data_IF_046307852641
#
_entry.id   IF_046307852641
#
_cell.length_a   1.000
_cell.length_b   1.000
_cell.length_c   1.000
_cell.angle_alpha   90.00
_cell.angle_beta   90.00
_cell.angle_gamma   90.00
#
_symmetry.space_group_name_H-M   'P 1'
#
loop_
_entity.id
_entity.type
_entity.pdbx_description
1 polymer ?
#
# COMPACT_ATOMS: atom_id res chain seq x y z
N UNK A 1 -19.72 -1.86 6.43
CA UNK A 1 -19.73 -2.01 5.25
C UNK A 1 -19.56 -3.45 5.66
N UNK A 2 -18.23 -3.91 5.92
CA UNK A 2 -18.11 -5.33 6.28
C UNK A 2 -18.79 -6.16 6.08
N UNK A 3 -19.57 -6.09 7.82
CA UNK A 3 -21.11 -6.77 8.57
C UNK A 3 -21.86 -6.84 7.36
N UNK A 4 -22.22 -5.61 6.37
CA UNK A 4 -23.36 -5.98 5.33
C UNK A 4 -22.87 -6.85 4.26
N UNK A 5 -21.68 -6.67 4.32
CA UNK A 5 -21.31 -7.65 3.09
C UNK A 5 -21.14 -9.07 3.12
N UNK A 6 -20.94 -9.82 4.80
CA UNK A 6 -21.32 -10.67 5.10
C UNK A 6 -23.01 -11.26 5.45
N UNK A 7 -23.59 -10.41 5.45
CA UNK A 7 -25.28 -10.51 5.66
C UNK A 7 -25.39 -10.52 4.08
N UNK A 8 -24.88 -9.46 3.17
CA UNK A 8 -25.60 -9.71 2.37
C UNK A 8 -25.36 -11.11 1.12
N UNK A 9 -23.73 -11.48 1.43
CA UNK A 9 -23.56 -13.20 0.98
C UNK A 9 -23.70 -13.98 1.54
N UNK A 10 -24.12 -13.81 3.00
CA UNK A 10 -24.55 -14.46 3.79
C UNK A 10 -23.38 -15.28 4.24
N UNK A 11 -22.22 -14.99 4.70
CA UNK A 11 -20.83 -15.48 4.39
C UNK A 11 -21.19 -16.15 5.92
N UNK A 12 -21.56 -15.60 7.04
CA UNK A 12 -21.29 -16.01 8.22
C UNK A 12 -21.57 -17.50 8.93
N UNK A 13 -22.00 -18.30 7.75
CA UNK A 13 -22.05 -19.78 8.09
C UNK A 13 -20.79 -20.23 7.80
N UNK A 14 -20.04 -19.73 6.98
CA UNK A 14 -18.71 -20.38 7.33
C UNK A 14 -17.18 -19.59 7.79
N UNK A 15 -17.90 -19.11 8.80
CA UNK A 15 -16.95 -18.48 9.47
C UNK A 15 -17.31 -18.74 10.83
N UNK A 16 -16.09 -19.49 11.60
CA UNK A 16 -15.64 -20.14 12.81
C UNK A 16 -14.69 -19.13 13.87
N UNK A 17 -15.46 -18.16 14.19
CA UNK A 17 -14.84 -17.29 15.23
C UNK A 17 -14.00 -17.97 16.25
N UNK A 18 -13.29 -17.31 17.09
CA UNK A 18 -12.62 -18.07 18.20
C UNK A 18 -12.04 -19.24 18.39
N UNK A 19 -11.49 -19.50 16.73
CA UNK A 19 -11.01 -20.78 16.28
C UNK A 19 -9.77 -20.40 15.68
N UNK A 20 -8.29 -21.02 16.62
CA UNK A 20 -7.03 -20.35 16.06
C UNK A 20 -6.44 -22.06 14.84
N UNK A 21 -5.90 -21.29 14.06
CA UNK A 21 -5.57 -22.15 13.26
C UNK A 21 -3.98 -22.43 13.99
N UNK A 22 -3.67 -23.58 14.26
CA UNK A 22 -2.35 -23.97 14.91
C UNK A 22 -1.00 -24.65 13.75
N UNK A 23 -1.41 -25.28 12.91
CA UNK A 23 -1.01 -26.08 12.15
C UNK A 23 -1.86 -26.16 10.77
N UNK A 24 -0.74 -26.33 9.50
CA UNK A 24 -1.45 -26.71 8.09
C UNK A 24 -0.38 -27.41 7.59
N UNK A 25 -0.19 -28.68 7.55
CA UNK A 25 0.24 -29.96 6.89
C UNK A 25 -0.05 -30.12 5.53
N UNK A 26 0.73 -30.74 4.31
CA UNK A 26 -0.04 -31.69 3.55
C UNK A 26 -0.84 -33.27 4.64
N UNK A 27 -1.48 -33.33 3.64
CA UNK A 27 -2.51 -34.88 4.68
C UNK A 27 -1.45 -36.16 3.94
N UNK A 28 -0.28 -35.93 3.02
CA UNK A 28 0.21 -37.02 2.49
C UNK A 28 -0.35 -37.83 1.24
N UNK A 29 -1.28 -37.09 1.07
CA UNK A 29 -2.00 -38.31 -0.01
C UNK A 29 -2.42 -37.23 -1.14
N UNK A 30 -1.44 -35.84 -1.01
CA UNK A 30 -1.04 -35.45 -2.53
C UNK A 30 -2.14 -33.87 -3.05
N UNK A 31 -3.40 -34.54 -2.34
CA UNK A 31 -4.13 -33.90 -3.22
C UNK A 31 -5.01 -32.76 -1.88
N UNK A 32 -4.41 -32.64 -0.54
CA UNK A 32 -5.04 -31.64 0.34
C UNK A 32 -4.46 -31.49 1.96
N UNK A 33 -4.51 -31.36 2.60
CA UNK A 33 -4.30 -30.53 3.84
C UNK A 33 -5.17 -31.03 4.90
N UNK A 34 -3.79 -31.59 5.97
CA UNK A 34 -4.93 -31.26 7.39
C UNK A 34 -4.20 -29.83 8.36
N UNK A 35 -5.34 -29.21 8.83
CA UNK A 35 -5.69 -28.27 9.14
C UNK A 35 -5.96 -28.49 10.74
N UNK A 36 -4.74 -28.42 11.54
CA UNK A 36 -5.43 -28.63 13.25
C UNK A 36 -5.52 -27.10 13.80
N UNK A 37 -6.66 -27.14 14.05
CA UNK A 37 -7.25 -25.78 14.95
C UNK A 37 -7.59 -25.69 17.07
N UNK A 38 -7.31 -24.87 17.24
CA UNK A 38 -7.60 -24.93 18.74
C UNK A 38 -8.88 -23.44 18.84
N UNK A 39 -9.66 -24.29 19.66
CA UNK A 39 -11.32 -23.31 19.73
C UNK A 39 -10.90 -23.10 21.11
N UNK A 40 -11.34 -22.10 21.55
CA UNK A 40 -11.69 -21.16 22.95
C UNK A 40 -11.87 -21.94 23.89
N UNK A 41 -12.40 -22.97 24.22
CA UNK A 41 -12.61 -24.18 25.19
C UNK A 41 -11.17 -24.98 25.56
N UNK A 42 -9.85 -24.69 24.59
CA UNK A 42 -8.77 -25.23 24.32
C UNK A 42 -8.96 -26.35 23.94
N UNK A 43 -10.55 -26.84 23.04
CA UNK A 43 -9.91 -28.21 22.46
C UNK A 43 -9.40 -28.00 21.12
N UNK A 44 -8.20 -28.73 20.74
CA UNK A 44 -7.55 -29.26 19.59
C UNK A 44 -8.41 -30.00 18.47
N UNK A 45 -8.52 -29.49 17.55
CA UNK A 45 -9.61 -30.24 16.40
C UNK A 45 -8.96 -30.39 15.14
N UNK A 46 -8.49 -31.37 14.05
CA UNK A 46 -8.01 -31.74 13.02
C UNK A 46 -9.12 -31.63 11.87
N UNK A 47 -8.97 -31.01 11.25
CA UNK A 47 -9.54 -30.96 10.05
C UNK A 47 -8.98 -31.11 8.27
N UNK A 48 -9.78 -32.04 7.39
CA UNK A 48 -8.65 -32.10 5.80
C UNK A 48 -9.63 -31.08 5.48
N UNK A 49 -8.83 -30.25 4.30
CA UNK A 49 -9.16 -29.13 3.39
C UNK A 49 -8.58 -29.69 2.19
N UNK A 50 -9.29 -29.95 0.77
CA UNK A 50 -8.42 -29.96 -0.27
C UNK A 50 -7.45 -28.95 -1.10
N UNK A 51 -7.90 -27.92 -0.21
CA UNK A 51 -6.91 -25.96 -0.37
C UNK A 51 -6.98 -25.41 0.52
N UNK A 52 -6.24 -24.41 0.78
CA UNK A 52 -5.80 -23.58 1.78
C UNK A 52 -5.89 -22.41 1.11
N UNK A 53 -6.22 -21.13 1.82
CA UNK A 53 -6.40 -19.85 1.48
C UNK A 53 -4.92 -18.78 2.57
N UNK A 54 -4.18 -18.36 3.27
CA UNK A 54 -3.94 -17.98 4.16
C UNK A 54 -4.35 -16.28 3.37
N UNK A 55 -5.01 -16.15 4.63
CA UNK A 55 -5.55 -14.89 4.61
C UNK A 55 -4.91 -13.74 5.40
N UNK A 56 -3.95 -14.17 6.66
CA UNK A 56 -4.06 -13.40 7.86
C UNK A 56 -3.46 -12.46 8.12
N UNK A 57 -3.58 -11.30 7.06
CA UNK A 57 -2.73 -9.71 6.86
C UNK A 57 -1.93 -9.60 6.75
N UNK A 58 -0.85 -8.79 6.69
CA UNK A 58 0.69 -8.42 6.48
C UNK A 58 0.76 -7.48 8.19
N UNK A 59 0.28 -7.29 8.67
CA UNK A 59 0.74 -6.43 10.33
C UNK A 59 0.35 -7.39 11.36
N UNK A 60 1.19 -8.06 11.00
CA UNK A 60 0.91 -9.50 12.33
C UNK A 60 2.72 -9.01 13.22
N UNK A 61 3.68 -9.27 12.77
CA UNK A 61 4.38 -9.39 13.78
C UNK A 61 5.35 -7.93 13.92
N UNK A 62 5.42 -6.83 14.91
CA UNK A 62 5.96 -5.49 15.27
C UNK A 62 7.55 -5.72 14.84
N UNK A 63 7.91 -4.84 13.93
CA UNK A 63 9.27 -4.90 13.18
C UNK A 63 9.92 -3.86 14.44
N UNK A 64 10.58 -4.40 14.98
CA UNK A 64 11.28 -3.68 16.54
C UNK A 64 12.76 -3.35 15.86
N UNK A 65 12.95 -2.09 15.74
CA UNK A 65 14.69 -1.37 15.17
C UNK A 65 15.40 -1.97 16.67
N UNK A 66 16.68 -2.83 16.69
CA UNK A 66 17.87 -2.78 17.73
C UNK A 66 18.27 -1.37 17.41
N UNK A 67 17.88 -0.40 18.80
CA UNK A 67 18.86 0.62 18.82
C UNK A 67 19.94 0.30 19.20
N UNK A 68 21.58 0.88 19.28
CA UNK A 68 22.52 1.36 20.10
C UNK A 68 22.32 1.73 21.32
N UNK A 69 22.38 1.53 22.98
CA UNK A 69 22.39 1.98 23.49
C UNK A 69 21.15 1.55 24.32
N UNK A 70 20.32 0.87 23.52
CA UNK A 70 18.88 1.02 23.73
C UNK A 70 18.82 0.62 26.08
N UNK A 71 19.68 -0.24 26.15
CA UNK A 71 19.96 -0.84 27.48
C UNK A 71 20.28 0.19 28.46
N UNK A 72 20.88 1.45 28.03
CA UNK A 72 20.95 2.73 28.80
C UNK A 72 19.61 3.50 29.07
N UNK A 73 19.09 2.90 28.29
CA UNK A 73 17.63 4.17 28.46
C UNK A 73 16.56 4.02 29.34
N UNK A 74 16.32 4.98 30.02
CA UNK A 74 15.75 4.86 31.15
C UNK A 74 13.93 5.32 31.34
N UNK A 75 13.66 5.70 29.87
CA UNK A 75 12.27 5.90 29.19
C UNK A 75 12.14 4.18 28.97
N UNK A 76 10.45 4.42 28.06
CA UNK A 76 9.85 3.36 27.83
C UNK A 76 9.86 3.48 26.13
N UNK A 77 10.18 2.18 25.42
CA UNK A 77 10.51 2.11 24.17
C UNK A 77 9.02 0.89 23.61
N UNK A 78 7.96 1.81 22.98
CA UNK A 78 6.91 0.64 22.46
C UNK A 78 6.87 0.47 20.96
N UNK A 79 5.96 -0.23 20.67
CA UNK A 79 6.26 -0.13 18.93
C UNK A 79 4.65 0.29 18.98
N UNK A 80 4.40 0.86 17.77
CA UNK A 80 2.87 1.67 17.12
C UNK A 80 1.86 0.79 17.52
N UNK A 81 2.28 -0.52 17.57
CA UNK A 81 0.62 -2.04 17.66
C UNK A 81 0.49 -1.90 19.22
N UNK A 82 1.57 -1.18 19.84
CA UNK A 82 1.02 -0.97 21.65
C UNK A 82 0.37 0.42 21.30
N UNK A 83 0.12 1.64 20.87
CA UNK A 83 -0.47 2.56 20.63
C UNK A 83 -2.14 2.31 20.39
N UNK A 84 -2.74 3.33 21.45
CA UNK A 84 -4.32 2.70 21.53
C UNK A 84 -4.61 4.50 21.32
N UNK A 85 -4.11 5.48 21.72
CA UNK A 85 -4.74 6.91 22.17
C UNK A 85 -3.69 7.46 22.75
N UNK A 86 -4.01 9.10 22.51
CA UNK A 86 -2.67 9.96 23.11
C UNK A 86 -2.47 10.14 24.38
N UNK A 87 -3.96 9.69 25.33
CA UNK A 87 -3.64 10.24 26.58
C UNK A 87 -2.60 10.06 27.45
N UNK A 88 -2.11 8.70 27.21
CA UNK A 88 -0.80 8.24 28.26
C UNK A 88 0.27 9.03 28.26
N UNK A 89 0.51 10.08 27.30
CA UNK A 89 1.67 10.64 26.65
C UNK A 89 1.29 12.38 27.00
N UNK A 90 0.04 12.37 27.79
CA UNK A 90 0.09 13.63 28.31
C UNK A 90 1.36 14.74 29.00
N UNK A 91 1.86 15.49 28.68
CA UNK A 91 3.01 16.09 29.55
C UNK A 91 3.90 15.07 29.64
N UNK A 92 4.40 14.37 28.15
CA UNK A 92 5.56 13.62 28.16
C UNK A 92 6.32 14.12 27.25
N UNK A 93 7.46 14.00 26.82
CA UNK A 93 8.45 14.43 25.67
C UNK A 93 8.47 12.86 25.07
N UNK A 94 8.27 12.73 24.16
CA UNK A 94 7.72 11.82 23.00
C UNK A 94 8.40 11.78 21.64
N UNK A 95 9.20 10.63 21.10
CA UNK A 95 9.74 10.55 20.24
C UNK A 95 9.15 9.45 18.94
N UNK A 96 8.91 9.78 18.57
CA UNK A 96 7.68 9.05 17.08
C UNK A 96 8.96 8.58 15.78
N UNK A 97 9.35 7.32 15.82
CA UNK A 97 10.34 6.85 15.12
C UNK A 97 9.58 6.21 13.48
N UNK A 98 9.77 6.65 12.13
CA UNK A 98 9.30 6.36 11.14
C UNK A 98 8.01 7.22 10.84
N UNK A 99 8.23 7.52 9.34
CA UNK A 99 7.53 8.61 8.90
C UNK A 99 6.68 7.66 8.13
N UNK A 100 5.59 6.73 7.93
CA UNK A 100 4.76 5.94 7.09
C UNK A 100 3.18 6.59 8.36
N UNK A 101 2.08 6.00 7.57
CA UNK A 101 1.13 5.98 7.90
C UNK A 101 0.73 6.35 9.26
N UNK A 102 0.86 5.05 9.89
CA UNK A 102 0.82 5.27 11.51
C UNK A 102 2.07 6.60 12.38
N UNK A 103 2.92 6.29 11.77
CA UNK A 103 3.62 7.62 12.64
C UNK A 103 3.26 8.60 12.40
N UNK A 104 3.21 9.14 11.20
CA UNK A 104 2.06 10.04 10.73
C UNK A 104 1.07 10.61 11.66
N UNK A 105 0.09 9.81 11.86
CA UNK A 105 -1.02 9.56 12.58
C UNK A 105 -0.79 9.85 13.96
N UNK A 106 0.32 8.91 14.76
CA UNK A 106 0.36 9.15 15.99
C UNK A 106 1.16 10.65 16.35
N UNK A 107 2.21 10.81 15.19
CA UNK A 107 2.85 12.08 15.48
C UNK A 107 1.92 13.43 15.79
N UNK A 108 0.96 13.55 14.93
CA UNK A 108 -0.27 14.13 14.93
C UNK A 108 -0.82 14.41 16.69
N UNK A 109 -1.44 13.19 16.46
CA UNK A 109 -1.93 12.92 18.04
C UNK A 109 -1.66 13.07 19.46
N UNK A 110 -0.55 12.73 19.56
CA UNK A 110 0.83 12.66 20.28
C UNK A 110 1.17 14.10 20.99
N UNK A 111 1.68 14.81 19.45
CA UNK A 111 2.34 16.05 19.36
C UNK A 111 0.84 17.46 20.21
N UNK A 112 -0.45 16.99 19.97
CA UNK A 112 -1.60 17.52 20.56
C UNK A 112 -1.59 17.45 21.84
N UNK A 113 -0.95 16.42 22.98
CA UNK A 113 -0.35 15.94 24.69
C UNK A 113 0.54 16.04 24.84
N UNK A 114 1.26 16.18 24.50
CA UNK A 114 2.87 16.00 24.73
C UNK A 114 3.19 17.23 25.17
N UNK A 115 4.14 17.46 26.41
CA UNK A 115 5.17 18.40 26.77
C UNK A 115 5.89 18.59 25.43
N UNK A 116 6.60 18.27 24.89
CA UNK A 116 7.39 18.09 23.45
C UNK A 116 7.10 16.28 22.71
N UNK A 117 7.11 16.74 21.42
CA UNK A 117 7.10 15.96 20.83
C UNK A 117 8.54 15.68 19.39
N UNK A 118 8.95 14.77 19.15
CA UNK A 118 9.68 14.70 17.57
C UNK A 118 9.78 13.13 17.10
N UNK A 119 9.93 13.45 15.70
CA UNK A 119 9.88 12.32 14.60
C UNK A 119 10.58 12.05 13.77
N UNK A 120 11.49 10.81 13.88
CA UNK A 120 12.75 10.20 13.68
C UNK A 120 12.71 9.93 12.15
N UNK A 121 12.94 10.42 11.13
CA UNK A 121 12.56 10.12 9.88
C UNK A 121 14.27 9.66 9.39
N UNK A 122 14.53 8.58 9.34
CA UNK A 122 16.34 8.19 8.45
C UNK A 122 16.39 8.23 7.29
N UNK A 123 14.92 8.10 6.24
CA UNK A 123 14.88 8.18 4.69
C UNK A 123 13.89 9.14 4.37
N UNK A 124 12.90 8.16 3.41
CA UNK A 124 11.69 8.66 2.82
C UNK A 124 10.86 8.71 3.99
N UNK A 125 9.60 9.52 3.86
CA UNK A 125 8.32 9.36 4.56
C UNK A 125 7.24 8.56 3.87
N UNK A 126 7.57 8.36 2.47
CA UNK A 126 7.05 8.07 1.52
C UNK A 126 6.12 9.83 1.06
N UNK A 127 5.36 9.35 -0.01
CA UNK A 127 4.76 10.26 -0.64
C UNK A 127 3.22 10.81 -0.11
N UNK A 128 3.40 11.83 0.80
CA UNK A 128 2.73 12.63 1.59
C UNK A 128 1.46 13.11 0.71
N UNK A 129 0.18 12.66 0.74
CA UNK A 129 -1.31 12.73 0.05
C UNK A 129 -2.21 13.59 1.23
N UNK A 130 -2.85 14.62 1.25
CA UNK A 130 -3.99 14.45 2.08
C UNK A 130 -5.09 13.78 1.73
N UNK A 131 -5.78 13.35 2.77
CA UNK A 131 -6.97 12.55 2.33
C UNK A 131 -8.11 13.55 1.34
N UNK A 132 -8.45 14.41 1.56
CA UNK A 132 -9.03 15.62 0.68
C UNK A 132 -8.09 16.78 0.48
N UNK A 133 -8.13 17.32 -1.30
CA UNK A 133 -7.37 18.00 -1.94
C UNK A 133 -8.74 18.97 -2.36
N UNK A 134 -8.80 20.35 -2.06
CA UNK A 134 -9.82 21.41 -3.20
C UNK A 134 -10.87 20.73 -3.11
N UNK A 135 -11.81 19.75 -1.94
CA UNK A 135 -12.96 19.48 -1.57
C UNK A 135 -13.67 17.92 -2.02
N UNK A 136 -12.26 17.60 -2.52
CA UNK A 136 -12.26 16.44 -3.33
C UNK A 136 -11.47 15.08 -2.58
N UNK A 137 -11.83 14.11 -2.36
CA UNK A 137 -10.80 12.64 -2.06
C UNK A 137 -9.82 12.17 -3.06
N UNK A 138 -8.59 12.27 -2.37
CA UNK A 138 -7.46 12.39 -3.12
C UNK A 138 -7.49 11.04 -4.26
N UNK A 139 -7.82 10.37 -4.04
CA UNK A 139 -8.21 9.23 -4.92
C UNK A 139 -8.85 8.71 -5.90
N UNK A 140 -9.58 10.38 -5.81
CA UNK A 140 -10.33 10.39 -6.97
C UNK A 140 -9.05 10.26 -8.32
N UNK A 141 -7.92 10.84 -8.15
CA UNK A 141 -7.31 10.81 -9.33
C UNK A 141 -6.53 9.45 -9.46
N UNK A 142 -6.68 8.48 -8.97
CA UNK A 142 -5.99 7.03 -8.74
C UNK A 142 -6.81 6.53 -10.81
N UNK A 143 -6.62 6.92 -11.71
CA UNK A 143 -7.31 6.85 -12.57
C UNK A 143 -6.21 6.13 -13.58
N UNK A 144 -6.48 5.18 -14.68
CA UNK A 144 -6.02 4.69 -15.71
C UNK A 144 -5.02 5.78 -16.48
N UNK A 145 -5.67 6.87 -16.60
CA UNK A 145 -4.86 7.64 -17.41
C UNK A 145 -3.74 8.03 -16.24
N UNK A 146 -3.91 8.55 -15.76
CA UNK A 146 -2.32 8.41 -14.88
C UNK A 146 -1.58 7.83 -14.18
N UNK A 147 -1.88 6.49 -14.24
CA UNK A 147 -1.02 5.71 -14.49
C UNK A 147 0.03 5.43 -15.31
N UNK A 148 -0.71 5.78 -16.70
CA UNK A 148 0.01 5.70 -18.44
C UNK A 148 1.12 6.60 -18.35
N UNK A 149 1.45 7.67 -17.62
CA UNK A 149 2.52 8.89 -17.38
C UNK A 149 3.79 7.94 -17.30
N UNK A 150 5.23 8.39 -18.29
CA UNK A 150 6.51 7.80 -18.18
C UNK A 150 6.54 8.14 -16.72
N UNK A 151 7.19 7.17 -15.85
CA UNK A 151 8.10 7.41 -14.76
C UNK A 151 8.29 8.90 -14.40
N UNK A 152 9.14 9.28 -15.38
CA UNK A 152 10.27 10.36 -14.98
C UNK A 152 9.22 11.41 -15.18
N UNK A 153 8.45 11.37 -16.32
CA UNK A 153 7.14 12.29 -16.10
C UNK A 153 6.50 12.96 -15.15
N UNK A 154 6.10 11.80 -14.21
CA UNK A 154 5.34 11.84 -12.70
C UNK A 154 6.31 12.48 -12.04
N UNK A 155 8.08 12.34 -12.54
CA UNK A 155 8.49 13.09 -11.33
C UNK A 155 9.02 14.63 -11.77
N UNK A 156 8.92 14.80 -12.78
CA UNK A 156 8.72 16.63 -13.35
C UNK A 156 7.68 16.70 -12.88
N UNK A 157 6.61 16.35 -13.36
CA UNK A 157 5.04 16.77 -12.58
C UNK A 157 5.12 17.40 -11.18
N UNK A 158 5.34 16.46 -10.57
CA UNK A 158 4.82 16.48 -8.68
C UNK A 158 6.25 17.23 -9.09
N UNK A 159 7.33 17.32 -8.71
CA UNK A 159 8.05 18.60 -8.47
C UNK A 159 7.78 19.91 -9.06
N UNK A 160 7.17 20.24 -10.18
CA UNK A 160 6.64 21.30 -10.68
C UNK A 160 5.82 22.09 -9.97
N UNK A 161 4.74 20.55 -9.72
CA UNK A 161 3.39 21.07 -8.70
C UNK A 161 3.76 21.22 -6.97
N UNK A 162 5.10 20.78 -6.94
CA UNK A 162 5.34 21.13 -5.42
C UNK A 162 6.35 22.48 -5.07
N UNK A 163 6.89 22.74 -6.40
CA UNK A 163 7.66 24.28 -6.27
C UNK A 163 6.55 25.25 -5.89
N UNK A 164 5.75 24.81 -6.97
CA UNK A 164 4.51 25.94 -7.26
C UNK A 164 4.11 26.49 -6.00
N UNK A 165 3.71 25.53 -5.09
CA UNK A 165 3.39 25.60 -3.80
C UNK A 165 3.60 26.66 -2.87
N UNK A 166 5.01 26.76 -3.19
CA UNK A 166 5.99 28.18 -2.46
C UNK A 166 5.36 29.48 -2.66
N UNK A 167 5.47 29.97 -4.14
CA UNK A 167 5.01 31.32 -4.31
C UNK A 167 2.81 31.56 -4.10
N UNK A 168 2.20 30.26 -4.11
CA UNK A 168 1.06 30.35 -3.77
C UNK A 168 1.03 30.71 -1.67
N UNK A 169 1.67 30.04 -1.31
CA UNK A 169 1.83 29.68 0.27
C UNK A 169 2.20 31.27 0.64
N UNK A 170 3.00 31.93 -0.36
CA UNK A 170 3.37 33.36 0.10
C UNK A 170 2.39 34.28 0.04
N UNK A 171 1.32 34.28 -1.18
CA UNK A 171 0.22 34.94 -1.47
C UNK A 171 -0.45 34.61 -0.27
N UNK A 172 -0.88 33.13 0.51
CA UNK A 172 -1.67 33.09 1.44
C UNK A 172 -1.51 33.70 2.44
N UNK A 173 0.11 34.03 2.73
CA UNK A 173 0.93 34.15 4.21
C UNK A 173 0.41 35.77 3.95
N UNK A 174 0.31 36.63 3.09
CA UNK A 174 0.39 38.28 2.72
C UNK A 174 -0.80 38.70 2.40
N UNK A 175 -1.47 37.75 1.97
CA UNK A 175 -2.95 38.28 1.16
C UNK A 175 -4.02 37.16 1.31
N UNK A 176 -3.49 36.38 1.94
CA UNK A 176 -4.81 35.28 2.36
C UNK A 176 -6.03 35.73 3.45
N UNK A 177 -7.41 35.33 3.61
CA UNK A 177 -8.11 34.98 4.50
C UNK A 177 -7.54 34.65 6.04
N UNK A 178 -7.68 34.94 7.09
CA UNK A 178 -7.12 34.40 8.65
C UNK A 178 -7.04 33.09 7.87
N UNK A 179 -8.09 32.07 7.56
CA UNK A 179 -7.85 30.71 7.65
C UNK A 179 -6.80 30.42 6.76
N UNK A 180 -6.69 30.63 5.30
CA UNK A 180 -5.07 30.94 4.53
C UNK A 180 -4.17 30.77 5.05
N UNK A 181 -3.87 32.47 6.24
CA UNK A 181 -2.94 32.82 6.43
C UNK A 181 -1.87 31.55 7.60
N UNK A 182 -3.27 30.84 8.35
CA UNK A 182 -3.10 29.87 9.20
C UNK A 182 -2.45 28.46 8.53
N UNK A 183 -2.99 28.62 7.04
CA UNK A 183 -2.61 27.13 6.02
C UNK A 183 -1.22 27.50 5.65
N UNK A 184 -0.75 28.31 5.45
CA UNK A 184 0.46 28.27 4.58
C UNK A 184 1.71 27.77 5.18
N UNK A 185 2.09 28.22 6.64
CA UNK A 185 3.30 26.94 7.12
C UNK A 185 3.16 25.49 6.76
N UNK A 186 1.78 25.38 6.98
CA UNK A 186 1.26 23.59 6.11
C UNK A 186 1.72 23.62 5.32
N UNK A 187 1.36 24.50 4.01
CA UNK A 187 1.24 24.63 2.88
C UNK A 187 2.90 24.07 2.11
N UNK A 188 3.94 25.09 2.86
CA UNK A 188 5.16 25.32 3.08
C UNK A 188 5.75 24.19 3.06
N UNK A 189 5.93 23.95 4.37
CA UNK A 189 6.31 22.10 5.09
C UNK A 189 6.29 20.92 4.43
N UNK A 190 4.58 20.90 4.16
CA UNK A 190 4.29 19.76 3.19
C UNK A 190 5.02 19.79 1.90
N UNK A 191 5.23 20.81 0.93
CA UNK A 191 6.16 21.37 0.00
C UNK A 191 7.56 20.92 0.06
N UNK A 192 8.05 21.68 1.32
CA UNK A 192 9.48 21.09 1.76
C UNK A 192 10.12 19.76 2.16
N UNK A 193 9.11 19.12 2.50
CA UNK A 193 9.51 17.81 3.17
C UNK A 193 9.09 16.90 1.75
N UNK A 194 8.04 16.73 0.76
CA UNK A 194 7.82 16.72 -0.79
C UNK A 194 9.65 16.95 -1.14
N UNK A 195 9.84 18.06 -1.57
CA UNK A 195 10.53 18.17 -2.69
C UNK A 195 11.97 17.65 -1.93
N UNK A 196 12.35 17.82 -0.75
CA UNK A 196 13.58 16.95 0.04
C UNK A 196 13.99 15.59 0.08
N UNK A 197 12.84 15.14 -0.42
CA UNK A 197 12.95 13.49 -0.48
C UNK A 197 12.33 12.24 -1.40
N UNK A 198 11.63 13.82 -2.56
CA UNK A 198 10.45 12.63 -3.87
C UNK A 198 11.39 12.36 -4.43
N UNK A 199 11.25 11.92 -5.21
CA UNK A 199 10.69 11.05 -6.46
C UNK A 199 9.43 10.75 -6.55
N UNK A 200 8.79 11.19 -7.03
CA UNK A 200 7.40 10.78 -7.57
C UNK A 200 6.13 9.90 -6.80
N UNK A 201 4.46 10.18 -6.91
CA UNK A 201 3.88 9.29 -6.41
C UNK A 201 4.02 8.01 -7.24
N UNK A 202 4.42 8.30 -8.20
CA UNK A 202 4.84 6.94 -8.70
C UNK A 202 6.20 5.91 -8.80
N UNK A 203 6.82 6.22 -8.01
CA UNK A 203 8.09 6.11 -7.33
C UNK A 203 8.19 5.59 -6.09
N UNK A 204 7.30 5.85 -5.27
CA UNK A 204 7.64 5.22 -3.85
C UNK A 204 6.22 5.15 -3.18
N UNK A 205 5.82 4.94 -1.79
CA UNK A 205 4.48 4.15 -1.14
C UNK A 205 4.06 5.63 -0.56
N UNK A 206 2.17 5.68 -0.97
CA UNK A 206 1.89 7.14 -0.33
C UNK A 206 1.81 6.81 1.13
N UNK A 207 1.98 7.65 1.56
CA UNK A 207 1.51 8.38 2.81
C UNK A 207 0.18 9.39 3.01
N UNK A 208 -0.90 8.57 2.36
CA UNK A 208 -2.22 9.29 2.57
C UNK A 208 -2.69 10.20 3.98
N UNK A 209 -1.66 10.77 4.34
CA UNK A 209 -1.99 11.63 5.76
C UNK A 209 -0.61 12.75 5.88
N UNK A 210 -1.35 14.08 6.32
CA UNK A 210 -0.64 14.81 6.76
C UNK A 210 -0.52 15.11 8.13
N UNK A 211 -0.46 14.62 9.05
CA UNK A 211 -0.41 14.37 10.66
C UNK A 211 0.52 14.87 11.13
N UNK A 212 1.59 14.18 10.46
CA UNK A 212 3.26 14.76 10.73
C UNK A 212 3.53 15.97 10.64
N UNK A 213 3.29 16.10 9.04
CA UNK A 213 2.96 18.41 8.58
C UNK A 213 2.54 19.44 9.64
N UNK A 214 1.36 18.62 9.90
CA UNK A 214 0.18 19.39 10.83
C UNK A 214 0.83 19.35 12.69
N UNK A 215 1.23 18.10 13.07
CA UNK A 215 2.24 17.84 14.04
C UNK A 215 3.25 19.55 14.39
N UNK A 216 4.45 19.09 13.37
CA UNK A 216 5.32 19.99 12.93
C UNK A 216 4.91 21.85 12.64
N UNK A 217 3.49 22.24 12.04
CA UNK A 217 3.59 23.19 11.87
C UNK A 217 2.53 24.01 13.11
N UNK A 218 1.77 22.85 13.93
CA UNK A 218 0.51 23.43 14.45
C UNK A 218 0.75 23.15 15.97
N UNK A 219 1.98 21.95 16.59
CA UNK A 219 1.87 21.73 18.09
C UNK A 219 3.93 21.88 18.33
N UNK A 220 4.76 22.46 16.85
CA UNK A 220 5.86 22.66 17.12
C UNK A 220 6.82 20.67 17.33
N UNK A 221 6.39 19.89 16.75
CA UNK A 221 6.86 18.24 16.45
C UNK A 221 8.30 18.85 15.70
N UNK A 222 9.21 18.19 16.43
CA UNK A 222 10.53 18.16 15.69
C UNK A 222 10.87 17.52 14.49
N UNK A 223 11.88 17.49 13.55
CA UNK A 223 12.18 16.52 12.81
C UNK A 223 12.88 16.46 12.62
N UNK A 224 13.86 14.83 13.17
CA UNK A 224 14.82 14.53 13.61
C UNK A 224 15.43 13.39 12.25
N UNK A 225 16.72 13.43 11.88
CA UNK A 225 17.46 12.18 11.09
C UNK A 225 17.09 11.07 11.73
N UNK A 226 17.81 10.06 11.02
CA UNK A 226 18.25 9.06 11.80
C UNK A 226 18.60 8.78 13.08
N UNK A 227 18.20 8.02 13.83
CA UNK A 227 18.90 7.94 15.17
C UNK A 227 20.38 7.07 15.16
N UNK A 228 21.50 7.63 16.28
CA UNK A 228 22.72 7.26 15.68
C UNK A 228 22.54 6.28 16.68
N UNK A 229 22.37 6.54 18.41
CA UNK A 229 22.11 6.06 19.29
C UNK A 229 21.38 6.37 20.15
N UNK A 230 20.88 5.85 21.18
CA UNK A 230 20.22 6.18 22.65
C UNK A 230 20.78 6.16 23.82
N UNK A 231 20.80 6.72 24.74
CA UNK A 231 21.79 6.99 26.17
C UNK A 231 20.29 7.04 27.54
N UNK A 232 20.99 7.55 28.37
CA UNK A 232 20.12 7.63 29.39
C UNK A 232 19.21 7.94 29.55
N UNK A 233 18.89 9.66 28.55
CA UNK A 233 17.75 10.15 28.59
C UNK A 233 16.87 10.53 27.46
N UNK A 234 17.27 10.08 26.20
CA UNK A 234 17.15 10.34 24.95
C UNK A 234 17.77 9.47 23.50
N UNK A 235 17.29 10.39 22.60
CA UNK A 235 17.99 10.18 21.71
C UNK A 235 19.18 10.91 20.93
N UNK A 236 20.22 10.19 20.69
CA UNK A 236 21.41 11.40 19.95
C UNK A 236 20.94 10.67 18.17
N UNK A 237 20.87 12.37 17.31
CA UNK A 237 21.08 11.58 15.74
C UNK A 237 21.97 11.80 14.65
N UNK A 238 22.10 11.33 14.13
CA UNK A 238 23.29 11.09 12.79
C UNK A 238 23.41 12.74 12.43
N UNK A 239 22.55 13.49 12.69
CA UNK A 239 23.44 15.01 12.45
C UNK A 239 24.06 15.65 13.92
N UNK A 240 24.73 14.32 14.82
CA UNK A 240 24.79 15.34 16.21
C UNK A 240 23.76 16.22 16.97
N UNK A 241 22.18 16.09 16.68
CA UNK A 241 21.61 16.72 17.58
C UNK A 241 20.83 15.56 18.17
N UNK A 242 20.11 16.24 19.72
CA UNK A 242 20.04 15.54 20.47
C UNK A 242 18.39 15.67 20.81
N UNK A 243 17.29 14.67 21.23
CA UNK A 243 16.10 14.82 21.64
C UNK A 243 15.67 14.16 23.11
N UNK A 244 15.90 14.59 24.17
CA UNK A 244 15.39 14.14 25.52
C UNK A 244 13.67 13.40 25.28
N UNK A 245 13.95 12.24 25.95
CA UNK A 245 12.25 12.04 25.27
C UNK A 245 12.12 10.55 26.82
N UNK A 246 10.98 10.63 27.09
CA UNK A 246 10.77 9.72 28.06
C UNK A 246 10.14 8.07 27.69
N UNK A 247 9.46 8.71 26.29
CA UNK A 247 9.08 7.36 25.48
C UNK A 247 9.49 7.37 23.72
N UNK A 248 10.07 6.51 23.36
CA UNK A 248 10.22 6.42 22.08
C UNK A 248 8.94 5.30 21.53
N UNK A 249 8.20 5.40 20.43
CA UNK A 249 7.14 4.97 19.60
C UNK A 249 7.76 4.64 18.31
N UNK A 250 7.58 3.88 18.08
CA UNK A 250 8.50 2.55 16.99
C UNK A 250 7.30 2.65 15.89
N UNK A 251 7.12 3.60 15.22
CA UNK A 251 5.79 3.18 13.90
C UNK A 251 6.95 2.72 12.80
N UNK A 252 7.76 1.68 13.00
CA UNK A 252 8.34 1.09 12.20
C UNK A 252 8.34 -0.31 11.31
N UNK A 253 6.25 -0.44 11.29
CA UNK A 253 6.23 -1.59 10.57
C UNK A 253 5.96 -2.73 10.67
N UNK A 254 5.65 -3.83 9.87
CA UNK A 254 5.38 -5.31 10.60
C UNK A 254 5.95 -6.05 9.36
N UNK A 255 6.27 -7.29 9.86
CA UNK A 255 6.54 -8.56 9.18
C UNK A 255 5.91 -9.86 9.16
N UNK A 256 6.04 -10.42 8.07
CA UNK A 256 4.99 -11.51 7.80
C UNK A 256 5.66 -12.89 8.72
N UNK A 257 4.30 -13.32 9.41
CA UNK A 257 4.84 -14.45 10.38
C UNK A 257 3.68 -15.36 9.90
N UNK A 258 4.30 -16.75 9.90
CA UNK A 258 3.25 -17.64 9.44
C UNK A 258 3.79 -19.28 10.01
N UNK A 259 3.64 -19.12 11.54
CA UNK A 259 3.97 -19.84 12.79
C UNK A 259 3.50 -21.54 12.34
N UNK A 260 2.14 -21.22 12.07
CA UNK A 260 1.26 -22.77 11.34
C UNK A 260 1.68 -23.34 10.33
N UNK A 261 3.04 -23.02 9.06
CA UNK A 261 3.36 -23.33 8.88
C UNK A 261 4.87 -23.76 8.83
N UNK A 262 5.53 -23.72 9.77
CA UNK A 262 6.82 -23.49 10.08
C UNK A 262 7.30 -25.22 9.98
N UNK A 263 6.23 -25.67 10.83
CA UNK A 263 7.01 -27.37 11.08
C UNK A 263 6.69 -27.98 9.66
N UNK A 264 6.10 -27.51 9.08
CA UNK A 264 5.77 -28.33 7.48
C UNK A 264 6.64 -27.90 6.27
N UNK A 265 6.47 -26.74 6.27
CA UNK A 265 6.77 -25.66 4.89
C UNK A 265 8.48 -24.91 5.42
N UNK A 266 8.91 -25.38 6.18
CA UNK A 266 10.61 -24.86 7.31
C UNK A 266 11.54 -24.36 5.81
N UNK A 267 11.76 -25.05 4.81
CA UNK A 267 12.37 -24.90 3.78
C UNK A 267 11.53 -24.07 2.68
N UNK A 268 10.80 -23.64 2.80
CA UNK A 268 10.07 -22.42 2.07
C UNK A 268 9.78 -20.97 2.85
N UNK A 269 9.61 -20.84 3.85
CA UNK A 269 9.36 -20.23 5.03
C UNK A 269 10.13 -18.60 4.58
N UNK A 270 11.45 -18.82 3.83
CA UNK A 270 12.01 -18.08 3.57
C UNK A 270 11.31 -16.85 2.31
N UNK A 271 10.42 -17.92 1.23
CA UNK A 271 10.43 -17.46 0.58
C UNK A 271 8.87 -16.93 1.00
N UNK A 272 8.46 -17.64 1.82
CA UNK A 272 6.61 -17.15 1.89
C UNK A 272 6.06 -15.69 3.08
N UNK A 273 8.02 -15.50 4.10
CA UNK A 273 7.81 -14.20 4.80
C UNK A 273 7.99 -12.99 3.95
N UNK A 274 8.12 -13.35 2.25
CA UNK A 274 8.59 -11.98 1.18
C UNK A 274 7.87 -12.84 0.12
N UNK A 275 6.66 -11.35 0.13
CA UNK A 275 5.46 -11.86 -0.71
C UNK A 275 5.78 -11.92 -2.14
N UNK A 276 6.93 -10.89 -2.63
CA UNK A 276 7.00 -10.51 -4.05
C UNK A 276 8.37 -12.13 -4.49
N UNK A 277 8.41 -12.83 -3.84
CA UNK A 277 9.00 -13.92 -4.21
C UNK A 277 8.37 -15.28 -4.59
N UNK A 278 6.64 -14.85 -4.26
CA UNK A 278 5.75 -15.42 -4.66
C UNK A 278 5.09 -15.71 -6.16
N UNK A 279 4.39 -16.25 -7.15
CA UNK A 279 3.95 -16.12 -8.42
C UNK A 279 2.99 -15.09 -7.95
N UNK A 280 2.74 -13.75 -8.34
CA UNK A 280 1.86 -13.07 -8.47
C UNK A 280 1.26 -12.40 -7.02
N UNK A 281 2.38 -12.27 -5.84
CA UNK A 281 2.22 -12.84 -4.73
C UNK A 281 1.18 -13.76 -4.02
N UNK A 282 0.96 -14.80 -4.80
CA UNK A 282 0.06 -15.54 -3.89
C UNK A 282 0.28 -17.28 -3.79
N UNK A 283 1.30 -17.58 -4.61
CA UNK A 283 1.77 -18.82 -4.98
C UNK A 283 2.95 -19.17 -5.04
N UNK A 284 3.53 -20.20 -4.18
CA UNK A 284 5.11 -20.56 -4.21
C UNK A 284 5.04 -21.78 -5.18
N UNK A 285 6.04 -21.12 -6.22
CA UNK A 285 5.85 -22.85 -7.38
C UNK A 285 6.03 -24.32 -6.82
N UNK A 286 6.81 -24.32 -5.89
CA UNK A 286 6.63 -25.74 -5.31
C UNK A 286 5.76 -25.86 -4.56
N UNK A 287 5.31 -25.52 -4.10
CA UNK A 287 4.11 -25.57 -3.49
C UNK A 287 2.57 -25.86 -4.12
N UNK A 288 2.61 -24.99 -5.07
CA UNK A 288 1.74 -25.07 -6.01
C UNK A 288 0.05 -24.60 -5.56
N UNK A 289 -1.11 -24.24 -6.49
CA UNK A 289 -2.02 -23.93 -6.27
C UNK A 289 -3.19 -24.07 -5.16
N UNK A 290 -2.68 -25.09 -4.54
CA UNK A 290 -3.40 -25.77 -3.62
C UNK A 290 -3.23 -24.97 -2.03
N UNK A 291 -2.07 -24.23 -1.91
CA UNK A 291 -2.07 -23.21 -1.06
C UNK A 291 -1.76 -22.01 -1.58
N UNK A 292 -2.54 -20.84 -1.06
CA UNK A 292 -2.61 -19.71 -1.57
C UNK A 292 -3.03 -18.11 -0.73
N UNK A 293 -1.53 -17.65 -1.10
CA UNK A 293 -1.52 -16.65 -0.04
C UNK A 293 -2.55 -15.19 -0.29
N UNK A 294 -3.49 -14.69 0.07
CA UNK A 294 -4.40 -13.77 -0.44
C UNK A 294 -4.58 -12.03 0.62
N UNK A 295 -4.41 -11.41 -0.02
CA UNK A 295 -4.15 -9.97 0.77
C UNK A 295 -2.64 -9.61 0.53
N UNK A 296 -1.62 -10.35 0.23
CA UNK A 296 -0.24 -9.95 0.44
C UNK A 296 0.44 -8.84 -0.53
N UNK A 297 -0.41 -8.67 -1.26
CA UNK A 297 -0.27 -7.81 -2.30
C UNK A 297 -0.43 -6.18 -2.13
N UNK A 298 0.21 -5.53 -1.40
CA UNK A 298 0.04 -4.01 -1.18
C UNK A 298 0.07 -2.99 -2.00
N UNK A 299 -0.68 -2.08 -2.64
CA UNK A 299 -0.82 -1.07 -3.69
C UNK A 299 0.22 0.06 -2.78
N UNK A 300 1.39 -0.10 -3.77
CA UNK A 300 1.88 1.89 -3.23
C UNK A 300 1.09 3.07 -3.13
N UNK A 301 -0.27 2.88 -4.28
CA UNK A 301 -1.43 4.05 -4.02
C UNK A 301 -2.59 2.82 -4.64
N UNK A 302 -4.09 2.89 -3.78
CA UNK A 302 -4.83 2.42 -4.13
C UNK A 302 -5.47 1.92 -2.94
N UNK A 303 -6.41 0.64 -3.10
CA UNK A 303 -6.96 -0.14 -1.86
C UNK A 303 -6.61 -1.56 -2.33
N UNK A 304 -6.12 -2.04 -0.98
CA UNK A 304 -6.41 -3.54 -0.86
C UNK A 304 -7.12 -4.71 -1.06
N UNK A 305 -8.96 -4.36 -0.70
CA UNK A 305 -9.96 -4.96 -1.21
C UNK A 305 -9.47 -5.39 -2.47
N UNK A 306 -9.92 -4.23 -3.60
CA UNK A 306 -9.57 -5.00 -5.16
C UNK A 306 -8.72 -5.54 -5.51
N UNK A 307 -7.62 -5.56 -4.72
CA UNK A 307 -6.32 -6.72 -4.60
C UNK A 307 -6.92 -8.10 -4.61
N UNK A 308 -7.72 -7.77 -2.80
CA UNK A 308 -7.62 -9.04 -2.58
C UNK A 308 -9.08 -9.51 -3.31
N UNK A 309 -10.01 -9.22 -3.94
CA UNK A 309 -10.89 -10.10 -4.95
C UNK A 309 -10.41 -10.34 -6.34
N UNK A 310 -9.55 -9.31 -6.58
CA UNK A 310 -9.08 -10.20 -8.17
C UNK A 310 -8.19 -11.54 -7.87
N UNK A 311 -7.06 -11.56 -6.66
CA UNK A 311 -6.71 -12.74 -5.84
C UNK A 311 -7.82 -13.76 -5.78
N UNK A 312 -8.71 -13.26 -4.92
CA UNK A 312 -9.79 -14.47 -4.49
C UNK A 312 -10.72 -14.54 -5.73
N UNK A 313 -10.79 -13.91 -7.08
CA UNK A 313 -11.40 -14.85 -8.34
C UNK A 313 -10.67 -15.81 -8.74
N UNK A 314 -9.08 -15.13 -8.49
CA UNK A 314 -7.96 -16.07 -9.55
C UNK A 314 -7.84 -17.45 -8.66
N UNK A 315 -8.12 -17.30 -7.22
CA UNK A 315 -7.82 -18.65 -6.55
C UNK A 315 -9.23 -19.80 -6.97
N UNK A 316 -10.27 -19.11 -6.88
CA UNK A 316 -11.63 -20.02 -7.15
C UNK A 316 -11.70 -20.48 -8.08
N UNK A 317 -11.00 -19.82 -9.39
CA UNK A 317 -11.69 -20.55 -10.79
C UNK A 317 -10.09 -21.64 -10.69
N UNK A 318 -8.93 -21.32 -9.96
CA UNK A 318 -8.09 -22.37 -10.49
C UNK A 318 -8.58 -23.74 -9.24
N UNK A 319 -9.13 -23.63 -8.15
CA UNK A 319 -9.77 -24.13 -7.27
C UNK A 319 -10.51 -25.19 -7.90
N UNK A 320 -11.39 -24.49 -8.56
CA UNK A 320 -13.05 -24.76 -9.64
C UNK A 320 -12.03 -25.91 -10.74
N UNK A 321 -10.73 -25.57 -11.49
CA UNK A 321 -10.07 -26.24 -12.25
C UNK A 321 -10.22 -25.52 -13.95
N UNK A 322 -11.05 -24.33 -13.71
CA UNK A 322 -11.33 -23.64 -14.84
C UNK A 322 -10.14 -22.86 -15.29
N UNK A 323 -8.82 -22.59 -14.43
CA UNK A 323 -7.69 -21.92 -14.78
C UNK A 323 -6.60 -22.67 -14.09
N UNK A 324 -5.67 -23.32 -15.01
CA UNK A 324 -4.17 -24.09 -14.22
C UNK A 324 -3.38 -23.03 -14.33
N UNK A 325 -2.08 -23.84 -13.43
CA UNK A 325 -0.67 -22.27 -13.39
C UNK A 325 0.01 -23.06 -14.65
N UNK A 326 0.79 -22.03 -14.89
CA UNK A 326 1.85 -22.19 -16.10
C UNK A 326 3.26 -23.32 -15.42
N UNK A 327 3.80 -23.53 -15.95
CA UNK A 327 5.47 -24.71 -15.35
C UNK A 327 6.16 -23.34 -14.37
N UNK A 328 6.87 -24.56 -13.44
CA UNK A 328 7.30 -23.89 -12.26
C UNK A 328 8.59 -23.01 -12.88
N UNK A 329 9.22 -23.48 -13.95
CA UNK A 329 10.19 -22.52 -14.54
C UNK A 329 9.71 -21.08 -15.19
N UNK A 330 8.55 -21.47 -15.86
CA UNK A 330 7.71 -19.75 -16.23
C UNK A 330 7.24 -18.97 -14.91
N UNK A 331 6.62 -19.76 -13.50
CA UNK A 331 6.27 -18.71 -12.77
C UNK A 331 7.93 -18.19 -12.12
N UNK A 332 8.99 -18.89 -11.67
CA UNK A 332 10.13 -18.30 -11.28
C UNK A 332 9.90 -17.10 -12.00
N UNK A 333 10.49 -17.34 -13.72
CA UNK A 333 10.48 -16.34 -14.68
C UNK A 333 10.11 -15.14 -14.10
N UNK A 334 8.51 -15.05 -13.72
CA UNK A 334 7.79 -14.39 -13.51
C UNK A 334 8.28 -13.47 -12.62
N UNK A 335 8.45 -14.35 -11.37
CA UNK A 335 8.90 -13.99 -10.45
C UNK A 335 10.05 -12.86 -10.19
N UNK A 336 10.78 -13.03 -11.15
CA UNK A 336 12.36 -12.65 -10.99
C UNK A 336 12.19 -11.01 -11.91
N UNK A 337 11.16 -10.79 -12.81
CA UNK A 337 11.09 -10.13 -13.92
C UNK A 337 9.86 -9.21 -13.36
N UNK A 338 8.74 -9.55 -12.39
CA UNK A 338 7.75 -9.09 -11.59
C UNK A 338 8.52 -7.97 -10.92
N UNK A 339 9.69 -8.98 -9.68
CA UNK A 339 10.43 -8.17 -8.68
C UNK A 339 11.50 -7.13 -9.31
N UNK A 340 12.47 -7.79 -10.46
CA UNK A 340 13.02 -6.62 -11.08
C UNK A 340 12.44 -5.52 -11.70
N UNK A 341 11.22 -5.37 -11.69
CA UNK A 341 9.85 -4.00 -12.09
C UNK A 341 9.65 -3.47 -11.01
N UNK A 342 9.23 -3.98 -9.98
CA UNK A 342 9.44 -3.55 -8.52
C UNK A 342 10.55 -2.38 -8.48
N UNK A 343 11.64 -3.23 -8.43
CA UNK A 343 12.87 -2.20 -8.25
C UNK A 343 13.23 -1.27 -8.61
N UNK A 344 13.12 -1.23 -10.12
CA UNK A 344 13.27 -0.41 -10.82
C UNK A 344 12.49 0.57 -10.85
N UNK A 345 11.22 0.57 -10.65
CA UNK A 345 10.06 1.54 -10.28
C UNK A 345 10.16 2.12 -8.74
N UNK A 346 10.47 1.75 -7.59
CA UNK A 346 10.08 2.39 -6.76
C UNK A 346 11.71 1.59 -5.78
N UNK A 347 12.46 1.35 -6.02
CA UNK A 347 14.09 1.76 -5.10
C UNK A 347 14.03 1.00 -3.78
N UNK A 348 14.45 1.37 -2.79
CA UNK A 348 14.49 1.71 -1.87
C UNK A 348 13.12 1.09 -0.94
N UNK A 349 12.22 2.03 -1.80
CA UNK A 349 10.91 1.44 -0.92
C UNK A 349 10.35 0.13 -1.06
N UNK A 350 10.80 -0.58 -2.76
CA UNK A 350 10.25 -1.76 -2.72
C UNK A 350 11.53 -2.63 -1.66
N UNK A 351 12.11 -2.62 -0.82
CA UNK A 351 13.23 -3.39 0.13
C UNK A 351 12.12 -3.24 1.04
N UNK A 352 11.72 -2.08 1.61
CA UNK A 352 11.52 -2.11 2.74
C UNK A 352 9.96 -2.60 2.81
N UNK A 353 9.32 -2.52 1.79
CA UNK A 353 7.53 -2.95 1.88
C UNK A 353 8.00 -4.19 1.14
N UNK A 354 7.90 -5.49 1.72
CA UNK A 354 8.10 -7.02 0.82
C UNK A 354 7.12 -6.88 -0.22
N UNK A 355 5.76 -6.37 0.35
CA UNK A 355 4.09 -6.77 -0.55
C UNK A 355 4.49 -5.53 -1.28
N UNK A 356 4.80 -5.02 -1.70
CA UNK A 356 4.49 -3.43 -2.55
C UNK A 356 4.35 -3.77 -3.96
N UNK A 357 3.27 -3.35 -4.91
CA UNK A 357 3.13 -3.22 -5.75
C UNK A 357 2.21 -2.09 -6.33
N UNK A 358 2.87 -2.14 -8.06
CA UNK A 358 1.67 -1.28 -8.69
C UNK A 358 -0.04 -1.61 -9.09
N UNK A 359 -0.81 -0.42 -8.35
CA UNK A 359 -1.94 -0.76 -8.34
C UNK A 359 -2.81 -1.31 -9.49
N UNK A 360 -2.97 -0.37 -10.72
CA UNK A 360 -2.87 -0.58 -11.98
C UNK A 360 -2.71 -1.92 -12.67
N UNK A 361 -1.02 -1.97 -12.76
CA UNK A 361 -0.86 -2.92 -13.39
C UNK A 361 -1.00 -4.46 -12.95
N UNK A 362 -0.90 -4.40 -11.67
CA UNK A 362 -0.84 -5.66 -11.03
C UNK A 362 -2.67 -5.98 -11.31
N UNK A 363 -3.55 -5.03 -10.90
CA UNK A 363 -5.10 -5.46 -11.35
C UNK A 363 -5.18 -5.88 -12.62
N UNK A 364 -4.44 -5.37 -13.84
CA UNK A 364 -4.46 -5.30 -15.25
C UNK A 364 -4.00 -6.64 -15.73
N UNK A 365 -2.79 -6.94 -14.92
CA UNK A 365 -2.11 -8.15 -14.88
C UNK A 365 -3.11 -9.71 -14.38
N UNK A 366 -3.58 -9.58 -13.19
CA UNK A 366 -4.82 -10.08 -12.35
C UNK A 366 -5.52 -10.23 -13.54
N UNK A 367 -6.47 -9.26 -14.52
CA UNK A 367 -7.51 -9.19 -15.14
C UNK A 367 -6.50 -10.23 -16.80
N UNK A 368 -5.99 -10.19 -16.70
CA UNK A 368 -5.15 -11.01 -17.67
C UNK A 368 -5.56 -12.24 -17.80
N UNK A 369 -4.78 -12.76 -16.58
CA UNK A 369 -4.92 -14.29 -16.18
C UNK A 369 -6.28 -14.86 -15.83
N UNK A 370 -6.91 -14.09 -15.50
CA UNK A 370 -8.50 -14.58 -15.45
C UNK A 370 -9.40 -14.25 -16.51
N UNK A 371 -8.61 -13.61 -17.87
CA UNK A 371 -9.69 -13.57 -18.64
C UNK A 371 -10.38 -12.16 -18.46
N UNK A 372 -10.58 -11.33 -17.57
CA UNK A 372 -11.88 -10.22 -17.07
C UNK A 372 -11.39 -9.00 -17.36
N UNK A 373 -10.06 -8.24 -18.21
CA UNK A 373 -9.19 -7.10 -18.75
C UNK A 373 -10.43 -6.30 -19.08
N UNK A 374 -10.48 -5.44 -19.21
CA UNK A 374 -11.57 -4.40 -19.37
C UNK A 374 -11.58 -4.56 -20.80
N UNK A 375 -12.57 -4.72 -22.28
CA UNK A 375 -12.26 -3.79 -23.14
C UNK A 375 -12.38 -3.08 -23.74
N UNK A 376 -11.16 -2.22 -23.65
CA UNK A 376 -10.88 -0.60 -24.02
C UNK A 376 -11.18 -0.17 -25.15
N UNK A 377 -10.29 -0.87 -26.26
CA UNK A 377 -10.50 -1.14 -27.58
C UNK A 377 -11.88 -0.76 -28.15
N UNK A 378 -12.71 -1.78 -27.70
CA UNK A 378 -13.88 -2.02 -28.37
C UNK A 378 -14.96 -0.96 -27.40
N UNK A 379 -15.00 -0.33 -26.40
CA UNK A 379 -15.63 0.71 -25.62
C UNK A 379 -14.90 1.97 -26.07
N UNK A 380 -14.05 2.43 -26.85
CA UNK A 380 -13.72 3.63 -27.28
C UNK A 380 -14.76 3.60 -28.49
N UNK A 381 -15.08 2.44 -29.00
CA UNK A 381 -15.62 2.70 -30.19
C UNK A 381 -17.30 2.63 -30.14
N UNK A 382 -18.03 2.00 -29.45
CA UNK A 382 -19.06 1.30 -28.98
C UNK A 382 -19.69 2.14 -28.31
N UNK A 383 -18.89 2.40 -26.71
CA UNK A 383 -19.78 3.51 -25.50
C UNK A 383 -18.72 3.93 -25.29
N UNK A 384 -17.83 5.03 -26.15
CA UNK A 384 -16.99 6.13 -25.91
C UNK A 384 -17.35 6.79 -24.16
N UNK A 385 -18.74 7.01 -23.60
CA UNK A 385 -18.98 7.47 -22.54
C UNK A 385 -18.68 6.64 -21.44
N UNK A 386 -18.62 5.21 -21.70
CA UNK A 386 -18.04 4.34 -20.22
C UNK A 386 -16.61 3.92 -20.55
N UNK A 387 -16.56 4.06 -21.58
CA UNK A 387 -14.74 4.32 -22.02
C UNK A 387 -13.99 5.20 -21.23
N UNK A 388 -14.76 6.46 -21.16
CA UNK A 388 -14.00 8.01 -20.94
C UNK A 388 -14.09 7.81 -18.96
N UNK A 389 -15.22 7.18 -18.61
CA UNK A 389 -15.15 6.64 -17.29
C UNK A 389 -14.46 5.72 -17.11
N UNK A 390 -14.39 4.48 -17.63
CA UNK A 390 -12.90 3.61 -17.20
C UNK A 390 -11.54 4.62 -17.21
N UNK A 391 -11.14 5.41 -17.94
CA UNK A 391 -9.88 5.78 -18.17
C UNK A 391 -9.66 6.87 -17.22
N UNK A 392 -11.12 7.88 -17.12
CA UNK A 392 -10.12 9.09 -16.78
C UNK A 392 -11.06 9.31 -15.11
N UNK A 393 -11.60 8.18 -15.01
CA UNK A 393 -12.45 7.56 -13.28
C UNK A 393 -11.89 7.00 -12.71
N UNK A 394 -11.74 6.83 -11.11
CA UNK A 394 -11.50 6.32 -10.26
C UNK A 394 -10.99 4.79 -10.81
N UNK A 395 -10.27 4.15 -10.27
CA UNK A 395 -9.83 2.77 -10.65
C UNK A 395 -10.69 1.68 -9.71
N UNK A 396 -11.83 1.24 -9.80
CA UNK A 396 -12.77 0.51 -9.33
C UNK A 396 -12.87 -0.78 -9.81
N UNK A 397 -12.87 -1.70 -8.96
CA UNK A 397 -13.23 -3.49 -9.32
C UNK A 397 -14.34 -3.77 -10.43
N UNK A 398 -15.53 -2.92 -10.68
CA UNK A 398 -16.31 -3.23 -11.59
C UNK A 398 -16.13 -3.48 -13.26
N UNK A 399 -14.76 -2.24 -13.34
CA UNK A 399 -14.81 -2.39 -14.89
C UNK A 399 -14.16 -3.88 -15.48
N UNK A 400 -13.52 -5.02 -14.36
CA UNK A 400 -13.22 -5.74 -14.34
C UNK A 400 -13.93 -6.78 -14.03
N UNK A 401 -15.16 -6.93 -14.25
CA UNK A 401 -16.90 -7.21 -14.35
C UNK A 401 -17.77 -6.83 -15.51
N UNK A 402 -17.32 -6.10 -16.66
CA UNK A 402 -17.65 -5.70 -17.92
C UNK A 402 -17.65 -6.92 -18.60
N UNK A 403 -16.74 -8.13 -18.26
CA UNK A 403 -16.62 -9.19 -19.13
C UNK A 403 -15.67 -10.89 -18.45
N UNK A 404 -15.53 -11.97 -19.20
CA UNK A 404 -15.05 -13.08 -18.30
C UNK A 404 -15.80 -13.66 -17.28
N UNK A 405 -14.93 -14.21 -16.38
CA UNK A 405 -15.73 -15.34 -15.17
C UNK A 405 -16.55 -14.39 -14.33
N UNK A 406 -17.88 -14.37 -14.27
CA UNK A 406 -18.47 -14.23 -13.34
C UNK A 406 -18.83 -11.87 -13.31
N UNK A 407 -18.74 -11.87 -14.98
CA UNK A 407 -19.27 -10.73 -14.93
C UNK A 407 -20.49 -10.47 -15.08
N UNK A 408 -20.97 -9.23 -14.80
CA UNK A 408 -22.01 -8.22 -14.18
C UNK A 408 -22.24 -7.01 -15.63
N UNK A 409 -21.79 -7.25 -16.40
CA UNK A 409 -21.79 -6.42 -17.23
C UNK A 409 -22.98 -4.20 -17.03
N UNK A 410 -24.01 -4.81 -17.11
CA UNK A 410 -24.87 -3.90 -16.47
C UNK A 410 -24.73 -2.89 -15.39
N UNK A 411 -24.84 -4.07 -14.16
CA UNK A 411 -24.40 -3.68 -12.97
C UNK A 411 -23.01 -2.91 -12.60
N UNK A 412 -22.06 -3.51 -13.59
CA UNK A 412 -20.64 -2.98 -13.96
C UNK A 412 -20.96 -1.46 -14.31
N UNK A 413 -21.92 -1.03 -15.35
CA UNK A 413 -21.89 0.15 -16.28
C UNK A 413 -22.64 1.14 -15.46
N UNK A 414 -23.55 0.60 -14.62
CA UNK A 414 -24.40 1.77 -13.91
C UNK A 414 -23.22 1.92 -12.87
N UNK A 415 -22.62 1.47 -11.79
CA UNK A 415 -21.58 1.64 -11.04
C UNK A 415 -20.38 2.31 -11.56
N UNK A 416 -19.67 2.39 -12.67
CA UNK A 416 -18.98 3.05 -13.34
C UNK A 416 -19.36 4.69 -14.36
N UNK A 417 -20.83 4.82 -14.33
CA UNK A 417 -21.24 5.51 -14.64
C UNK A 417 -21.69 6.69 -13.72
N UNK A 418 -21.76 6.14 -12.18
CA UNK A 418 -21.99 7.14 -10.97
C UNK A 418 -20.80 7.43 -10.80
N UNK A 419 -19.48 6.87 -10.98
CA UNK A 419 -18.26 7.13 -10.44
C UNK A 419 -17.68 8.88 -11.20
N UNK A 420 -16.99 9.87 -10.26
CA UNK A 420 -16.88 11.17 -10.73
C UNK A 420 -15.56 11.02 -11.46
N UNK A 421 -15.44 12.05 -12.61
CA UNK A 421 -14.18 11.85 -13.51
C UNK A 421 -13.35 12.64 -12.50
N UNK A 422 -11.50 12.19 -12.58
CA UNK A 422 -10.73 12.50 -11.95
C UNK A 422 -10.07 14.12 -12.55
N UNK A 423 -9.52 14.67 -11.65
CA UNK A 423 -9.30 15.96 -12.27
C UNK A 423 -8.28 16.35 -13.39
N UNK A 424 -8.22 15.03 -14.22
CA UNK A 424 -6.57 15.13 -15.21
C UNK A 424 -7.33 15.01 -17.10
N UNK A 425 -8.56 16.01 -16.58
CA UNK A 425 -9.19 16.21 -18.16
C UNK A 425 -7.54 16.20 -19.38
N UNK A 426 -6.65 16.82 -18.38
CA UNK A 426 -5.93 17.41 -20.23
C UNK A 426 -4.77 15.75 -20.08
N UNK A 427 -5.07 15.01 -19.09
CA UNK A 427 -4.15 13.66 -19.53
C UNK A 427 -4.20 12.69 -20.82
N UNK A 428 -5.26 12.91 -21.20
CA UNK A 428 -5.65 12.34 -22.75
C UNK A 428 -4.60 13.10 -23.64
N UNK A 429 -4.50 14.37 -23.64
CA UNK A 429 -3.72 15.39 -25.16
C UNK A 429 -2.33 14.68 -24.22
N UNK A 430 -1.73 14.74 -23.14
CA UNK A 430 -0.69 14.46 -23.11
C UNK A 430 0.03 13.24 -23.39
N UNK A 431 -0.72 12.43 -22.78
CA UNK A 431 -0.45 10.56 -23.69
C UNK A 431 -0.45 10.45 -25.21
N UNK A 432 -1.55 10.96 -25.49
CA UNK A 432 -1.42 11.10 -27.11
C UNK A 432 -0.39 11.81 -27.96
N UNK A 433 0.11 12.70 -26.98
CA UNK A 433 1.54 13.28 -27.27
C UNK A 433 2.57 12.47 -26.88
N UNK A 434 2.90 12.25 -26.33
CA UNK A 434 3.77 11.25 -25.57
C UNK A 434 3.89 9.72 -26.75
N UNK A 435 2.78 9.32 -26.85
CA UNK A 435 2.57 7.82 -28.08
C UNK A 435 3.03 8.46 -29.38
N UNK A 436 2.81 9.65 -29.73
CA UNK A 436 3.55 10.56 -30.95
C UNK A 436 5.10 10.52 -30.61
N UNK A 437 5.05 11.03 -29.81
CA UNK A 437 7.17 11.43 -29.80
C UNK A 437 7.69 9.93 -29.46
N UNK A 438 7.61 8.94 -28.93
CA UNK A 438 8.15 7.52 -28.26
C UNK A 438 8.07 6.64 -29.61
N UNK A 439 7.52 7.05 -30.92
CA UNK A 439 7.85 6.70 -31.97
C UNK A 439 8.58 7.30 -33.53
N UNK A 440 9.15 9.00 -32.51
CA UNK A 440 10.34 8.92 -33.27
C UNK A 440 11.59 8.54 -32.65
N UNK A 441 13.27 8.51 -33.82
CA UNK A 441 14.20 7.91 -33.21
C UNK A 441 14.64 8.48 -32.19
N UNK A 442 15.16 7.74 -31.48
CA UNK A 442 16.18 7.97 -30.08
C UNK A 442 14.81 8.38 -28.67
N UNK A 443 13.49 8.38 -28.99
CA UNK A 443 12.59 9.28 -27.91
C UNK A 443 11.77 8.09 -27.37
N UNK A 444 12.19 6.44 -27.68
CA UNK A 444 11.33 5.94 -26.89
C UNK A 444 11.27 5.65 -25.49
N UNK A 445 11.86 6.54 -24.26
CA UNK A 445 11.82 6.69 -23.38
C UNK A 445 10.49 7.05 -23.04
N UNK A 446 9.65 8.22 -24.20
CA UNK A 446 8.07 9.02 -23.79
C UNK A 446 6.99 8.21 -24.04
N UNK A 447 7.37 6.67 -23.94
CA UNK A 447 6.55 5.05 -24.53
C UNK A 447 5.79 5.81 -23.06
N UNK A 448 4.38 5.88 -23.13
CA UNK A 448 3.39 5.73 -22.49
C UNK A 448 3.57 3.99 -21.38
N UNK A 449 3.48 3.70 -20.61
CA UNK A 449 3.46 2.72 -19.51
C UNK A 449 2.20 1.72 -19.86
N UNK A 450 1.27 1.66 -20.76
CA UNK A 450 0.01 1.38 -20.94
C UNK A 450 -0.31 0.59 -22.16
N UNK A 451 -0.92 -0.46 -22.23
CA UNK A 451 -1.17 -1.20 -23.50
C UNK A 451 -2.48 -1.07 -24.10
N UNK A 452 -3.65 0.21 -23.36
CA UNK A 452 -4.52 0.69 -23.80
C UNK A 452 -4.85 1.99 -24.54
N UNK A 453 -4.06 2.81 -25.03
CA UNK A 453 -3.63 3.81 -25.88
C UNK A 453 -3.61 3.25 -26.77
#
# INVERSE_FOLDING_TARGET
YLRRYVDHFKLAAYIQFSTRVEQVRSDGTGDGYQVITRASDGQTRTHRFDRVAVCTGTHQEPSRPNFSGAEAFQGRILHSAEYQNPSPFTGRRVLVVGGGESGSDISRAVAEVAAASAISIRGKSGFLVPRYFMGNPADIDTARSHYSFPVWWGRYYHSARFYSIFPLSLGYQFFGSPEKKAEAPLLRTWARLQLRRHPSAFTTFGTKNLGMVEAMTRYGCELKPAIDHLDARGAVFTDGSRFDCDVIICATGFQNHFPFLEEAYGDYMDDLKVSRRLYKHCIHPKIGETMFFCGFARPHFGALPPVSEMQARWFALLTKGDLTLPSIEEMEQAIAADSQATFDRFGATAERITTLISFLDYLDDMARIIGCAPPLAALKKRNPRLWRQIVLGPICTAQYRLRGPGAKPEVATEILMQLPLGRNSTDLYLISLFDKLSKLPGLGHFAPSAAWI
#
